data_IF_167284066166
#
_entry.id   IF_167284066166
#
_cell.length_a   1.000
_cell.length_b   1.000
_cell.length_c   1.000
_cell.angle_alpha   90.00
_cell.angle_beta   90.00
_cell.angle_gamma   90.00
#
_symmetry.space_group_name_H-M   'P 1'
#
loop_
_entity.id
_entity.type
_entity.pdbx_description
1 polymer ?
#
# COMPACT_ATOMS: atom_id res chain seq x y z
N UNK A 1 -23.96 -12.68 11.13
CA UNK A 1 -23.17 -13.34 11.36
C UNK A 1 -22.71 -13.63 12.89
N UNK A 2 -22.11 -14.55 13.32
CA UNK A 2 -22.19 -15.28 14.26
C UNK A 2 -20.20 -14.97 14.23
N UNK A 3 -19.95 -14.26 15.69
CA UNK A 3 -18.34 -13.46 15.62
C UNK A 3 -17.93 -14.13 16.60
N UNK A 4 -16.23 -14.82 16.83
CA UNK A 4 -15.66 -15.16 18.04
C UNK A 4 -14.60 -13.79 18.24
N UNK A 5 -13.89 -13.36 19.06
CA UNK A 5 -13.13 -12.99 19.55
C UNK A 5 -12.08 -12.93 20.85
N UNK A 6 -11.34 -12.69 20.91
CA UNK A 6 -10.80 -12.65 22.35
C UNK A 6 -10.57 -11.75 22.83
N UNK A 7 -10.44 -11.02 23.61
CA UNK A 7 -10.26 -9.90 24.68
C UNK A 7 -8.63 -9.83 24.85
N UNK A 8 -7.40 -8.96 24.53
CA UNK A 8 -6.67 -8.72 24.90
C UNK A 8 -6.00 -8.61 26.64
N UNK A 9 -6.31 -7.93 26.85
CA UNK A 9 -6.46 -7.75 28.62
C UNK A 9 -6.63 -8.97 29.08
N UNK A 10 -7.32 -10.20 28.92
CA UNK A 10 -8.16 -10.75 29.57
C UNK A 10 -7.78 -12.08 29.36
N UNK A 11 -7.64 -12.10 28.00
CA UNK A 11 -7.86 -13.85 27.11
C UNK A 11 -8.92 -14.30 26.89
N UNK A 12 -9.92 -14.00 27.42
CA UNK A 12 -11.20 -14.65 27.17
C UNK A 12 -11.64 -14.53 26.03
N UNK A 13 -12.50 -15.36 25.61
CA UNK A 13 -13.25 -15.51 24.06
C UNK A 13 -14.90 -14.86 24.62
N UNK A 14 -15.07 -14.05 23.43
CA UNK A 14 -16.55 -13.50 24.01
C UNK A 14 -16.94 -13.59 22.06
N UNK A 15 -18.31 -13.46 22.17
CA UNK A 15 -19.25 -14.33 21.13
C UNK A 15 -20.20 -12.53 20.95
N UNK A 16 -19.78 -12.76 19.66
CA UNK A 16 -20.89 -11.26 19.31
C UNK A 16 -22.32 -11.98 17.68
N UNK A 17 -23.08 -11.18 17.65
CA UNK A 17 -24.11 -11.45 16.56
C UNK A 17 -24.10 -10.01 15.62
N UNK A 18 -24.49 -10.14 14.42
CA UNK A 18 -24.39 -9.03 13.07
C UNK A 18 -25.03 -9.82 12.46
N UNK A 19 -26.03 -8.34 11.92
CA UNK A 19 -26.71 -9.22 10.85
C UNK A 19 -26.05 -8.79 9.33
N UNK A 20 -25.00 -7.67 9.65
CA UNK A 20 -24.27 -7.26 8.10
C UNK A 20 -22.58 -7.11 8.88
N UNK A 21 -21.68 -7.28 7.97
CA UNK A 21 -19.95 -7.34 8.40
C UNK A 21 -19.36 -6.29 7.31
N UNK A 22 -18.82 -4.78 8.21
CA UNK A 22 -18.48 -4.04 7.43
C UNK A 22 -16.70 -4.30 7.47
N UNK A 23 -16.28 -4.57 6.74
CA UNK A 23 -14.59 -4.74 6.99
C UNK A 23 -14.09 -3.87 6.64
N UNK A 24 -13.26 -3.03 8.06
CA UNK A 24 -12.86 -1.86 8.44
C UNK A 24 -11.02 -1.94 8.35
N UNK A 25 -10.22 -3.27 8.94
CA UNK A 25 -9.42 -3.34 9.09
C UNK A 25 -7.66 -2.90 8.59
N UNK A 26 -8.53 -2.57 7.03
CA UNK A 26 -7.13 -2.19 6.02
C UNK A 26 -6.72 -3.52 5.51
N UNK A 27 -5.85 -3.87 4.77
CA UNK A 27 -4.64 -4.90 4.13
C UNK A 27 -3.72 -5.58 4.54
N UNK A 28 -3.10 -4.82 5.79
CA UNK A 28 -1.57 -5.19 6.32
C UNK A 28 -1.95 -6.06 7.61
N UNK A 29 -0.81 -7.48 7.40
CA UNK A 29 -1.23 -7.93 8.92
C UNK A 29 -0.37 -7.04 10.11
N UNK A 30 -0.74 -6.49 11.22
CA UNK A 30 0.02 -5.66 11.62
C UNK A 30 0.17 -5.97 12.62
N UNK A 31 0.35 -7.70 13.32
CA UNK A 31 1.08 -8.33 14.25
C UNK A 31 2.46 -8.79 13.75
N UNK A 32 2.61 -8.58 12.62
CA UNK A 32 3.86 -9.06 12.29
C UNK A 32 4.13 -8.52 10.24
N UNK A 33 5.27 -8.14 10.36
CA UNK A 33 5.99 -7.66 8.39
C UNK A 33 6.37 -9.05 8.23
N UNK A 34 6.92 -8.34 6.92
CA UNK A 34 7.91 -9.27 5.83
C UNK A 34 9.01 -9.14 6.32
N UNK A 35 9.43 -10.25 6.81
CA UNK A 35 11.31 -10.14 6.67
C UNK A 35 11.21 -11.55 5.75
N UNK A 36 11.87 -11.49 5.26
CA UNK A 36 12.58 -12.82 4.02
C UNK A 36 13.83 -13.93 5.12
N UNK A 37 13.58 -15.39 4.58
CA UNK A 37 14.31 -16.31 5.21
C UNK A 37 15.32 -16.18 4.19
N UNK A 38 16.88 -16.39 4.90
CA UNK A 38 17.84 -15.29 4.23
C UNK A 38 18.94 -16.61 5.01
N UNK A 39 19.68 -17.13 4.49
CA UNK A 39 20.90 -18.01 4.93
C UNK A 39 21.73 -17.07 6.24
N UNK A 40 21.77 -18.19 7.21
CA UNK A 40 23.09 -17.09 8.08
C UNK A 40 22.28 -16.61 8.90
N UNK A 41 21.13 -15.98 8.83
CA UNK A 41 20.60 -15.04 9.90
C UNK A 41 20.57 -15.27 10.98
N UNK A 42 20.59 -16.47 11.63
CA UNK A 42 20.74 -16.51 12.75
C UNK A 42 22.31 -16.37 13.39
N UNK A 43 23.31 -16.11 12.94
CA UNK A 43 24.51 -15.87 12.61
C UNK A 43 24.99 -14.48 12.55
N UNK A 44 24.04 -13.49 12.91
CA UNK A 44 24.43 -12.68 12.98
C UNK A 44 24.60 -11.94 14.68
N UNK A 45 25.60 -11.47 14.84
CA UNK A 45 25.74 -11.04 16.16
C UNK A 45 24.99 -9.58 16.53
N UNK A 46 24.79 -9.03 15.47
CA UNK A 46 24.17 -7.70 16.19
C UNK A 46 22.46 -7.61 16.42
N UNK A 47 22.14 -6.55 16.28
CA UNK A 47 20.92 -6.35 16.02
C UNK A 47 19.57 -6.75 14.96
N UNK A 48 18.95 -7.60 14.96
CA UNK A 48 18.00 -7.54 13.59
C UNK A 48 16.48 -6.87 14.02
N UNK A 49 15.97 -5.88 13.32
CA UNK A 49 14.80 -4.95 13.59
C UNK A 49 13.95 -4.91 13.10
N UNK A 50 12.83 -5.60 12.83
CA UNK A 50 11.47 -4.86 11.38
C UNK A 50 11.10 -3.25 12.00
N UNK A 51 10.59 -2.72 10.80
CA UNK A 51 10.40 -1.00 11.26
C UNK A 51 8.90 -1.43 11.93
N UNK A 52 8.08 -2.29 11.40
CA UNK A 52 7.30 -2.67 12.16
C UNK A 52 7.13 -2.50 13.36
N UNK A 53 7.47 -3.26 13.96
CA UNK A 53 7.83 -3.72 15.75
C UNK A 53 9.09 -2.97 16.35
N UNK A 54 8.95 -1.60 15.84
CA UNK A 54 10.47 -1.26 16.44
C UNK A 54 10.82 -1.15 17.88
N UNK A 55 11.65 -1.85 18.21
CA UNK A 55 11.67 -1.06 19.73
C UNK A 55 12.07 0.17 20.50
N UNK A 56 11.40 0.11 21.71
CA UNK A 56 11.32 1.60 21.98
C UNK A 56 13.32 2.13 22.63
N UNK A 57 13.64 1.20 22.71
CA UNK A 57 14.71 1.46 23.73
C UNK A 57 16.23 0.83 22.90
N UNK A 58 15.62 1.19 21.34
CA UNK A 58 16.86 0.84 20.75
C UNK A 58 17.91 2.05 20.38
N UNK A 59 19.18 1.60 20.67
CA UNK A 59 20.22 2.06 20.50
C UNK A 59 21.22 2.57 19.01
N UNK A 60 20.96 3.27 18.27
CA UNK A 60 21.53 3.31 17.57
C UNK A 60 22.53 4.08 17.20
N UNK A 61 22.93 4.84 18.29
CA UNK A 61 23.61 6.29 18.28
C UNK A 61 25.38 5.43 17.49
N UNK A 62 25.98 6.11 17.55
CA UNK A 62 27.53 5.78 16.93
C UNK A 62 27.90 4.34 16.80
N UNK A 63 26.64 3.40 16.08
CA UNK A 63 26.53 2.57 15.12
C UNK A 63 27.04 2.10 13.68
N UNK A 64 27.14 1.28 12.99
CA UNK A 64 26.73 1.48 11.66
C UNK A 64 24.97 0.05 11.58
N UNK A 65 24.25 1.26 10.88
CA UNK A 65 23.05 0.81 11.03
C UNK A 65 22.80 0.41 9.21
N UNK A 66 22.37 -1.07 8.81
CA UNK A 66 21.82 -1.43 7.65
C UNK A 66 20.76 -1.60 7.30
N UNK A 67 20.20 -0.61 6.12
CA UNK A 67 18.52 -0.87 6.40
C UNK A 67 18.37 -2.06 4.75
N UNK A 68 17.82 -2.86 5.06
CA UNK A 68 16.85 -3.52 3.62
C UNK A 68 16.25 -2.88 2.89
N UNK A 69 15.76 -2.41 2.05
CA UNK A 69 14.47 -2.73 1.46
C UNK A 69 14.63 -0.94 1.27
N UNK A 70 13.55 -0.48 -0.38
CA UNK A 70 13.99 0.52 -0.75
C UNK A 70 12.20 1.20 -0.94
N UNK A 71 11.27 1.13 -0.15
CA UNK A 71 10.52 1.60 -0.07
C UNK A 71 10.49 2.56 0.72
N UNK A 72 8.57 3.23 1.06
CA UNK A 72 8.48 4.18 1.69
C UNK A 72 9.40 4.32 3.32
N UNK A 73 9.27 3.31 3.90
CA UNK A 73 9.90 2.70 5.57
C UNK A 73 11.20 3.55 5.06
N UNK A 74 11.90 2.74 4.45
CA UNK A 74 13.07 3.01 3.98
C UNK A 74 13.46 5.06 4.03
N UNK A 75 12.60 5.32 2.89
CA UNK A 75 13.25 6.72 2.47
C UNK A 75 12.77 7.56 3.75
N UNK A 76 11.87 7.46 4.94
CA UNK A 76 11.91 7.89 5.75
C UNK A 76 12.84 7.91 7.50
N UNK A 77 13.20 6.30 7.18
CA UNK A 77 13.97 6.02 8.36
C UNK A 77 15.31 6.54 7.94
N UNK A 78 15.92 6.44 6.98
CA UNK A 78 17.72 6.80 6.73
C UNK A 78 17.61 7.81 6.71
N UNK A 79 17.19 8.69 6.65
CA UNK A 79 17.28 10.23 6.86
C UNK A 79 17.09 10.77 8.31
N UNK A 80 16.31 9.73 9.08
CA UNK A 80 16.17 10.23 10.09
C UNK A 80 16.87 9.64 11.21
N UNK A 81 18.17 8.56 11.09
CA UNK A 81 19.00 8.19 11.82
C UNK A 81 19.89 8.13 11.41
N UNK A 82 20.39 8.65 10.24
CA UNK A 82 21.72 9.42 9.69
C UNK A 82 22.59 10.42 10.33
N UNK A 83 22.21 11.39 11.09
CA UNK A 83 22.39 11.81 12.08
C UNK A 83 23.03 11.88 12.89
N UNK A 84 22.57 10.15 13.65
CA UNK A 84 22.91 9.96 14.93
C UNK A 84 23.37 8.41 14.94
N UNK A 85 23.41 7.81 13.91
CA UNK A 85 24.62 6.54 13.57
C UNK A 85 25.96 6.88 13.59
N UNK A 86 26.45 5.69 13.43
CA UNK A 86 27.85 6.26 12.82
C UNK A 86 28.09 5.87 11.16
N UNK A 87 27.03 5.38 10.59
CA UNK A 87 26.54 5.06 9.33
C UNK A 87 25.31 4.47 9.21
N UNK A 88 25.10 5.38 8.05
CA UNK A 88 23.96 4.18 7.62
C UNK A 88 23.72 3.62 6.18
N UNK A 89 23.77 2.46 5.78
CA UNK A 89 23.55 1.80 4.48
C UNK A 89 22.36 1.41 4.15
N UNK A 90 21.61 1.82 2.71
CA UNK A 90 20.62 1.62 2.61
C UNK A 90 21.05 0.50 1.30
N UNK A 91 20.33 -1.00 1.87
CA UNK A 91 21.22 -2.08 0.70
C UNK A 91 19.26 -2.33 0.07
N UNK A 92 19.46 -2.29 -1.28
CA UNK A 92 18.34 -2.32 -1.85
C UNK A 92 18.54 -3.35 -3.20
N UNK A 93 17.54 -4.56 -3.55
CA UNK A 93 18.11 -5.50 -5.01
C UNK A 93 17.06 -4.16 -6.11
N UNK A 94 16.45 -3.68 -5.78
CA UNK A 94 15.81 -2.48 -6.92
C UNK A 94 15.47 -1.18 -6.58
N UNK A 95 15.72 -0.25 -7.19
CA UNK A 95 15.66 1.02 -6.94
C UNK A 95 13.90 1.51 -7.16
N UNK A 96 13.92 2.65 -5.88
CA UNK A 96 12.16 2.98 -6.41
C UNK A 96 12.31 4.12 -6.88
N UNK A 97 10.84 4.93 -7.54
CA UNK A 97 10.96 6.08 -7.91
C UNK A 97 10.88 7.10 -6.82
N UNK A 98 11.07 8.13 -6.78
CA UNK A 98 10.90 9.33 -5.82
C UNK A 98 10.75 10.54 -6.39
N UNK A 99 9.77 11.83 -5.74
CA UNK A 99 9.21 12.82 -6.07
C UNK A 99 10.22 13.72 -4.84
N UNK A 100 11.57 13.83 -4.48
CA UNK A 100 11.61 14.85 -3.61
C UNK A 100 10.76 16.14 -4.01
N UNK A 101 10.73 17.02 -3.02
CA UNK A 101 10.50 18.75 -2.90
C UNK A 101 10.06 18.83 -1.54
N UNK A 102 9.33 20.38 -0.82
CA UNK A 102 9.48 20.69 -0.24
C UNK A 102 8.13 19.94 0.48
N UNK A 103 7.87 20.15 1.95
CA UNK A 103 6.71 19.73 2.69
C UNK A 103 6.39 20.65 3.10
N UNK A 104 6.01 21.13 2.17
CA UNK A 104 4.59 22.46 2.05
C UNK A 104 3.29 22.73 0.89
N UNK A 105 2.51 23.68 1.03
CA UNK A 105 1.54 23.54 -0.13
C UNK A 105 1.56 25.13 -0.24
N UNK A 106 2.26 25.42 -1.35
CA UNK A 106 2.38 26.90 -2.03
C UNK A 106 1.12 27.11 -2.29
N UNK A 107 -0.11 27.03 -2.64
CA UNK A 107 -1.04 27.65 -3.21
C UNK A 107 -1.72 26.93 -1.86
N UNK A 108 -1.91 26.53 -1.24
CA UNK A 108 -2.23 26.91 0.70
C UNK A 108 -1.91 28.02 1.10
N UNK A 109 -0.40 28.52 1.10
CA UNK A 109 0.46 29.05 1.78
C UNK A 109 0.02 30.72 1.18
N UNK A 110 -0.28 30.91 0.12
CA UNK A 110 -1.02 32.03 -1.27
C UNK A 110 -2.04 32.38 -0.91
N UNK A 111 -3.26 31.18 -0.57
CA UNK A 111 -4.33 31.51 -0.62
C UNK A 111 -4.21 32.55 0.94
N UNK A 112 -3.52 31.70 2.07
CA UNK A 112 -3.54 32.17 2.96
C UNK A 112 -2.93 33.52 3.16
N UNK A 113 -2.08 34.34 2.39
CA UNK A 113 -1.66 35.28 2.68
C UNK A 113 -2.63 36.33 1.88
N UNK A 114 -3.20 36.13 1.16
CA UNK A 114 -4.56 36.79 0.30
C UNK A 114 -5.93 36.81 0.96
N UNK A 115 -5.96 36.38 2.28
CA UNK A 115 -6.88 36.32 3.06
C UNK A 115 -8.40 35.61 3.07
N UNK A 116 -7.78 34.89 2.60
CA UNK A 116 -8.88 33.27 1.72
C UNK A 116 -9.37 32.55 3.13
N UNK A 117 -10.69 32.38 3.22
CA UNK A 117 -11.36 31.33 4.31
C UNK A 117 -10.85 30.03 4.10
N UNK A 118 -10.43 29.62 5.49
CA UNK A 118 -9.68 28.49 5.10
C UNK A 118 -10.93 27.13 4.70
N UNK A 119 -12.13 27.15 4.72
CA UNK A 119 -12.91 26.38 4.18
C UNK A 119 -12.83 25.95 2.58
N UNK A 120 -12.62 27.71 2.02
CA UNK A 120 -12.27 27.42 0.67
C UNK A 120 -10.95 27.23 0.35
N UNK A 121 -9.56 27.61 0.83
CA UNK A 121 -8.27 26.89 0.97
C UNK A 121 -7.94 25.44 0.76
N UNK A 122 -9.25 24.93 1.49
CA UNK A 122 -8.86 23.81 2.33
C UNK A 122 -9.90 23.04 0.69
N UNK A 123 -10.82 23.12 0.21
CA UNK A 123 -11.42 22.89 -0.98
C UNK A 123 -10.47 23.14 -2.29
N UNK A 124 -10.37 24.55 -2.25
CA UNK A 124 -9.45 24.84 -3.61
C UNK A 124 -8.09 23.86 -3.59
N UNK A 125 -7.31 23.71 -2.70
CA UNK A 125 -6.00 22.67 -2.34
C UNK A 125 -6.40 21.45 -2.69
N UNK A 126 -7.60 21.27 -2.14
CA UNK A 126 -8.18 19.62 -2.38
C UNK A 126 -8.04 19.18 -3.77
N UNK A 127 -8.81 19.93 -4.63
CA UNK A 127 -9.43 19.85 -5.79
C UNK A 127 -7.93 19.74 -6.85
N UNK A 128 -7.23 20.62 -6.20
CA UNK A 128 -5.73 21.23 -7.03
C UNK A 128 -4.95 19.95 -7.03
N UNK A 129 -4.74 19.40 -5.82
CA UNK A 129 -4.15 18.13 -5.45
C UNK A 129 -4.60 16.68 -6.44
N UNK A 130 -5.68 16.38 -6.08
CA UNK A 130 -6.34 15.46 -6.88
C UNK A 130 -5.97 15.85 -9.01
N UNK A 131 -6.51 17.19 -8.69
CA UNK A 131 -6.52 17.15 -10.36
C UNK A 131 -4.99 17.02 -10.91
N UNK A 132 -3.56 17.19 -10.20
CA UNK A 132 -2.51 17.04 -10.26
C UNK A 132 -1.98 15.66 -9.88
N UNK A 133 -2.94 14.96 -9.13
CA UNK A 133 -2.07 13.86 -9.18
C UNK A 133 -2.65 12.81 -10.71
N UNK A 134 -4.01 12.70 -11.00
CA UNK A 134 -4.75 12.34 -11.83
C UNK A 134 -4.13 12.55 -12.94
N UNK A 135 -4.03 13.61 -13.16
CA UNK A 135 -2.94 13.92 -14.46
C UNK A 135 -1.55 13.45 -14.31
N UNK A 136 -0.85 13.58 -13.46
CA UNK A 136 0.46 12.97 -13.09
C UNK A 136 0.37 11.36 -13.57
N UNK A 137 -0.61 10.87 -13.07
CA UNK A 137 -1.21 9.37 -12.94
C UNK A 137 -1.43 9.00 -14.96
N UNK A 138 -2.17 9.99 -15.23
CA UNK A 138 -2.53 9.60 -16.74
C UNK A 138 -1.14 9.60 -17.26
N UNK A 139 -0.49 10.85 -17.49
CA UNK A 139 1.14 11.05 -17.99
C UNK A 139 1.67 9.73 -17.81
N UNK A 140 2.03 9.02 -16.33
CA UNK A 140 2.72 7.89 -16.29
C UNK A 140 2.41 6.51 -17.13
N UNK A 141 1.10 6.87 -17.77
CA UNK A 141 0.49 5.53 -18.70
C UNK A 141 0.98 5.88 -19.98
N UNK A 142 0.60 7.12 -20.57
CA UNK A 142 0.70 7.74 -21.72
C UNK A 142 2.13 8.05 -22.17
N UNK A 143 2.91 8.49 -21.60
CA UNK A 143 4.14 9.33 -21.73
C UNK A 143 5.32 8.83 -20.34
N UNK A 144 5.32 7.17 -20.01
CA UNK A 144 5.86 6.86 -18.86
C UNK A 144 7.44 7.20 -18.93
N UNK A 145 7.92 6.93 -20.13
CA UNK A 145 9.80 7.14 -20.41
C UNK A 145 9.82 8.70 -20.06
N UNK A 146 8.71 9.65 -20.34
CA UNK A 146 8.90 10.90 -19.88
C UNK A 146 8.83 11.51 -18.49
N UNK A 147 7.90 10.24 -17.96
CA UNK A 147 7.43 11.22 -16.68
C UNK A 147 8.82 9.94 -15.88
N UNK A 148 9.70 8.90 -16.22
CA UNK A 148 10.45 8.61 -15.74
C UNK A 148 11.77 9.27 -15.00
N UNK A 149 12.33 10.49 -16.60
CA UNK A 149 13.19 11.22 -16.76
C UNK A 149 13.08 12.44 -16.21
N UNK A 150 11.55 12.64 -15.52
CA UNK A 150 11.59 13.50 -14.85
C UNK A 150 11.87 13.19 -13.51
N UNK A 151 11.36 12.30 -13.29
CA UNK A 151 11.92 11.62 -11.31
C UNK A 151 13.17 11.36 -11.44
N UNK A 152 13.71 10.78 -12.41
CA UNK A 152 14.78 11.01 -11.93
C UNK A 152 15.78 12.31 -12.55
N UNK A 153 15.41 13.23 -13.58
CA UNK A 153 16.30 14.40 -13.08
C UNK A 153 16.00 15.51 -11.49
N UNK A 154 14.74 14.98 -11.31
CA UNK A 154 14.34 15.54 -9.68
C UNK A 154 15.84 15.13 -8.92
N UNK A 155 15.49 13.38 -8.49
CA UNK A 155 16.89 13.07 -8.00
C UNK A 155 18.11 13.62 -7.99
N UNK A 156 18.63 13.53 -9.41
CA UNK A 156 19.94 14.36 -9.78
C UNK A 156 20.44 15.53 -9.35
N UNK A 157 19.23 16.01 -9.38
CA UNK A 157 19.72 17.52 -8.71
C UNK A 157 20.25 17.63 -7.58
N UNK A 158 19.59 16.79 -6.28
CA UNK A 158 20.21 17.06 -5.16
C UNK A 158 21.23 15.98 -4.94
N UNK A 159 21.85 15.21 -5.65
CA UNK A 159 23.00 14.69 -5.59
C UNK A 159 24.16 14.76 -6.86
N UNK A 160 23.87 15.38 -7.63
CA UNK A 160 24.97 16.32 -8.79
C UNK A 160 24.99 15.13 -9.71
N UNK A 161 25.82 15.66 -10.91
CA UNK A 161 25.86 14.98 -12.00
C UNK A 161 26.76 13.92 -12.38
N UNK A 162 27.58 13.85 -11.18
CA UNK A 162 28.03 12.87 -11.01
C UNK A 162 28.33 11.30 -10.36
N UNK A 163 27.01 11.14 -9.93
CA UNK A 163 26.91 10.20 -9.03
C UNK A 163 25.94 9.27 -9.94
N UNK A 164 26.30 7.83 -9.62
CA UNK A 164 25.93 6.65 -10.33
C UNK A 164 24.00 6.39 -10.19
N UNK A 165 23.35 7.46 -11.45
CA UNK A 165 22.19 7.09 -10.83
C UNK A 165 21.70 5.74 -11.52
N UNK A 166 22.58 5.29 -12.40
CA UNK A 166 21.67 4.07 -13.27
C UNK A 166 21.82 2.89 -12.32
N UNK A 167 22.62 2.55 -11.54
CA UNK A 167 22.70 1.46 -10.63
C UNK A 167 21.74 1.72 -9.07
N UNK A 168 22.05 2.74 -8.85
CA UNK A 168 20.93 3.73 -7.59
C UNK A 168 19.56 4.17 -7.18
N UNK A 169 19.05 4.54 -8.84
CA UNK A 169 18.10 5.05 -8.51
C UNK A 169 16.98 4.46 -10.16
N UNK A 170 17.67 4.14 -11.10
CA UNK A 170 16.62 4.11 -11.95
C UNK A 170 16.30 2.55 -12.21
N UNK A 171 14.72 2.53 -11.53
CA UNK A 171 14.43 1.17 -11.59
C UNK A 171 13.76 0.84 -12.90
N UNK A 172 13.11 -0.80 -12.90
CA UNK A 172 13.25 -1.56 -14.05
C UNK A 172 11.52 -1.46 -14.14
N UNK A 173 11.15 -1.01 -13.44
CA UNK A 173 9.68 -0.70 -13.86
C UNK A 173 9.05 0.49 -14.19
N UNK A 174 8.25 0.61 -14.95
CA UNK A 174 7.64 1.64 -15.56
C UNK A 174 6.76 2.69 -14.27
N UNK A 175 6.88 3.95 -13.99
CA UNK A 175 6.36 5.00 -12.90
C UNK A 175 4.82 4.55 -12.20
N UNK A 176 4.32 4.28 -11.58
CA UNK A 176 3.41 4.25 -11.07
C UNK A 176 3.04 2.24 -11.28
N UNK A 177 4.06 1.73 -11.79
CA UNK A 177 3.57 0.47 -11.08
C UNK A 177 3.84 -0.39 -9.54
N UNK A 178 4.82 0.43 -9.32
CA UNK A 178 4.47 0.47 -7.71
C UNK A 178 4.48 2.37 -7.61
N UNK A 179 4.15 1.85 -6.05
CA UNK A 179 3.90 3.50 -5.57
C UNK A 179 5.56 3.93 -5.34
N UNK A 180 5.34 5.39 -5.65
CA UNK A 180 6.21 6.45 -6.02
C UNK A 180 6.40 7.26 -4.60
N UNK A 181 7.40 7.45 -3.69
CA UNK A 181 7.67 7.85 -2.60
C UNK A 181 8.13 9.73 -2.78
N UNK A 182 7.01 9.89 -1.76
CA UNK A 182 7.99 11.55 -1.93
C UNK A 182 8.45 11.74 -1.06
N UNK A 183 9.53 12.79 -1.07
CA UNK A 183 10.66 12.88 0.02
C UNK A 183 10.84 14.32 0.22
N UNK A 184 10.47 14.42 1.39
CA UNK A 184 10.49 15.67 2.06
C UNK A 184 12.05 16.61 2.08
N UNK A 185 12.09 17.67 1.33
CA UNK A 185 13.36 18.51 1.24
C UNK A 185 14.31 17.65 0.53
N UNK A 186 14.08 16.83 0.25
CA UNK A 186 15.37 15.27 -0.61
C UNK A 186 16.23 14.89 0.76
N UNK A 187 15.89 15.11 1.77
CA UNK A 187 16.39 14.63 3.07
C UNK A 187 17.51 13.24 2.78
N UNK A 188 16.73 12.37 2.50
CA UNK A 188 17.68 11.14 2.15
C UNK A 188 18.99 11.44 1.06
N UNK A 189 18.44 12.49 0.28
CA UNK A 189 19.77 12.59 -1.06
C UNK A 189 20.84 13.11 -1.06
N UNK A 190 20.47 14.54 0.30
CA UNK A 190 20.89 14.92 0.73
C UNK A 190 21.99 13.92 1.80
N UNK A 191 21.68 13.19 2.63
CA UNK A 191 22.00 12.44 3.37
C UNK A 191 23.15 11.62 2.92
N UNK A 192 22.95 11.17 1.49
CA UNK A 192 23.59 10.57 0.64
C UNK A 192 25.08 11.24 -0.12
N UNK A 193 24.81 12.66 -0.56
CA UNK A 193 25.60 13.26 -0.85
C UNK A 193 26.71 14.01 -0.01
N UNK A 194 26.51 14.30 1.58
CA UNK A 194 27.11 14.30 2.42
C UNK A 194 28.06 13.14 3.33
N UNK A 195 27.65 11.97 2.67
CA UNK A 195 28.76 10.64 3.22
C UNK A 195 27.89 10.23 4.21
N UNK A 196 26.89 10.55 4.86
CA UNK A 196 26.34 10.17 6.37
C UNK A 196 25.62 9.06 5.89
N UNK A 197 24.88 9.08 4.62
CA UNK A 197 24.08 7.99 4.52
C UNK A 197 24.92 7.02 2.65
N UNK A 198 24.92 5.88 2.70
CA UNK A 198 25.56 5.19 1.42
C UNK A 198 24.23 4.08 1.14
N UNK A 199 24.11 4.50 -0.10
CA UNK A 199 22.96 3.06 -0.85
C UNK A 199 24.03 1.86 -1.68
N UNK A 200 23.19 1.12 -1.76
CA UNK A 200 23.95 -0.02 -2.50
C UNK A 200 22.46 -0.90 -3.13
N UNK A 201 22.91 -1.00 -4.26
CA UNK A 201 22.18 -1.84 -5.17
C UNK A 201 22.81 -3.35 -5.40
N UNK A 202 22.37 -4.19 -4.56
CA UNK A 202 23.02 -5.61 -4.69
C UNK A 202 22.14 -6.56 -4.48
N UNK A 203 22.05 -7.94 -4.78
CA UNK A 203 21.18 -8.68 -4.13
C UNK A 203 22.10 -10.03 -2.59
N UNK A 204 21.37 -9.97 -1.46
CA UNK A 204 21.94 -10.49 -0.14
C UNK A 204 22.17 -12.29 -0.98
N UNK A 205 23.25 -12.62 -0.81
CA UNK A 205 23.91 -13.71 -0.91
C UNK A 205 23.64 -14.18 0.85
N UNK A 206 24.24 -13.88 1.77
CA UNK A 206 23.99 -14.68 3.39
C UNK A 206 24.01 -13.91 4.65
N UNK A 207 23.59 -13.76 4.88
CA UNK A 207 24.05 -12.70 6.73
C UNK A 207 25.40 -13.99 7.03
N UNK A 208 26.33 -13.00 7.43
CA UNK A 208 27.52 -13.54 8.10
C UNK A 208 27.27 -13.31 9.79
N UNK A 209 28.23 -12.91 10.34
CA UNK A 209 28.44 -12.82 11.93
C UNK A 209 28.08 -10.95 11.99
N UNK A 210 29.02 -10.56 11.03
CA UNK A 210 29.54 -9.45 11.12
C UNK A 210 28.32 -8.43 10.29
N UNK A 211 27.22 -8.80 9.34
CA UNK A 211 26.38 -7.91 8.29
C UNK A 211 26.16 -9.13 7.47
N UNK A 212 26.17 -8.55 6.05
CA UNK A 212 25.67 -9.38 4.49
C UNK A 212 26.49 -9.35 3.96
N UNK A 213 26.87 -10.78 3.27
CA UNK A 213 27.52 -11.22 2.24
C UNK A 213 26.74 -11.09 0.84
N UNK A 214 27.01 -10.15 -0.03
CA UNK A 214 26.37 -9.80 -1.18
C UNK A 214 26.72 -10.84 -2.02
N UNK A 215 26.18 -10.67 -3.26
CA UNK A 215 26.22 -11.69 -4.62
C UNK A 215 26.97 -11.07 -5.04
N UNK A 216 27.90 -9.69 -5.61
CA UNK A 216 28.75 -9.47 -5.47
C UNK A 216 30.41 -9.60 -5.23
N UNK A 217 29.99 -10.16 -4.25
CA UNK A 217 31.22 -10.62 -2.63
C UNK A 217 31.75 -9.77 -2.31
N UNK A 218 31.22 -8.24 -2.19
CA UNK A 218 31.42 -7.57 -1.22
C UNK A 218 30.24 -7.92 0.12
N UNK A 219 30.73 -7.71 1.44
CA UNK A 219 30.65 -7.41 2.54
C UNK A 219 30.22 -6.41 3.07
N UNK A 220 29.17 -6.18 3.58
CA UNK A 220 28.12 -4.93 4.66
C UNK A 220 28.45 -5.18 6.12
N UNK A 221 29.43 -4.34 6.17
CA UNK A 221 29.51 -4.99 8.13
C UNK A 221 28.51 -4.14 8.97
N UNK A 222 27.70 -4.43 9.82
CA UNK A 222 26.72 -3.32 10.34
C UNK A 222 26.75 -3.92 11.91
N UNK A 223 26.03 -3.27 12.79
CA UNK A 223 25.97 -3.62 14.56
C UNK A 223 24.48 -4.03 14.57
N UNK A 224 23.68 -3.07 13.21
CA UNK A 224 22.35 -2.96 13.32
C UNK A 224 21.16 -3.72 12.05
N UNK A 225 20.69 -4.50 11.70
CA UNK A 225 20.30 -4.66 10.67
C UNK A 225 18.76 -4.07 10.75
N UNK A 226 17.97 -3.70 9.89
CA UNK A 226 16.63 -3.07 9.89
C UNK A 226 16.60 -3.63 8.02
N UNK A 227 15.24 -4.19 8.53
CA UNK A 227 14.32 -5.23 7.63
C UNK A 227 13.35 -4.15 7.43
N UNK A 228 13.80 -3.79 6.38
CA UNK A 228 12.64 -2.97 5.50
C UNK A 228 11.96 -3.13 4.76
N UNK A 229 11.32 -4.56 5.03
CA UNK A 229 11.25 -5.26 3.80
C UNK A 229 9.85 -5.34 3.27
N UNK A 230 8.73 -4.43 3.72
CA UNK A 230 7.10 -4.15 4.09
C UNK A 230 6.35 -5.74 4.92
N UNK A 231 5.39 -5.27 4.16
CA UNK A 231 4.49 -6.10 5.08
C UNK A 231 3.79 -7.40 3.98
N UNK A 232 3.22 -7.70 4.93
CA UNK A 232 2.26 -9.69 4.48
C UNK A 232 0.89 -8.73 4.13
N UNK A 233 0.51 -8.85 3.31
CA UNK A 233 -0.84 -8.79 2.87
C UNK A 233 -2.11 -9.80 3.81
N UNK A 234 -3.01 -9.22 4.56
CA UNK A 234 -4.47 -9.61 5.16
C UNK A 234 -5.28 -9.59 4.59
N UNK A 235 -5.76 -10.19 3.98
CA UNK A 235 -7.24 -10.15 3.14
C UNK A 235 -8.23 -10.66 4.39
N UNK A 236 -9.26 -9.56 3.94
CA UNK A 236 -9.97 -9.74 5.53
C UNK A 236 -9.72 -9.21 6.69
N UNK A 237 -8.73 -9.13 6.89
CA UNK A 237 -8.26 -9.75 8.17
C UNK A 237 -7.57 -10.79 8.52
N UNK A 238 -6.80 -11.37 9.57
CA UNK A 238 -6.64 -12.89 9.77
C UNK A 238 -7.60 -13.98 10.37
N UNK A 239 -9.02 -13.50 9.94
CA UNK A 239 -10.23 -14.01 10.51
C UNK A 239 -10.72 -15.32 9.30
N UNK A 240 -10.71 -16.40 10.12
CA UNK A 240 -11.70 -17.45 9.31
C UNK A 240 -13.15 -17.15 9.34
N UNK A 241 -13.42 -17.13 7.78
CA UNK A 241 -14.90 -17.29 7.54
C UNK A 241 -15.36 -18.54 7.09
N UNK A 242 -16.57 -18.74 7.45
CA UNK A 242 -17.39 -19.86 7.04
C UNK A 242 -18.99 -19.37 6.84
N UNK A 243 -19.51 -20.23 5.75
CA UNK A 243 -20.64 -19.78 5.16
C UNK A 243 -21.40 -21.59 5.51
N UNK A 244 -22.23 -22.05 6.31
CA UNK A 244 -22.63 -23.45 6.26
C UNK A 244 -21.81 -24.35 6.82
N UNK A 245 -21.19 -24.26 7.91
CA UNK A 245 -20.07 -24.87 8.57
C UNK A 245 -18.87 -25.23 7.09
N UNK A 246 -18.63 -24.58 6.14
CA UNK A 246 -17.45 -24.87 5.22
C UNK A 246 -16.64 -23.46 5.09
N UNK A 247 -15.39 -23.72 5.49
CA UNK A 247 -13.83 -22.68 5.24
C UNK A 247 -14.86 -21.80 4.06
N UNK A 248 -14.71 -20.62 4.32
CA UNK A 248 -14.69 -19.70 2.57
C UNK A 248 -13.16 -19.45 2.33
N UNK A 249 -13.07 -19.69 1.27
CA UNK A 249 -12.00 -19.15 0.19
C UNK A 249 -12.01 -18.11 -0.66
N UNK A 250 -11.72 -16.87 -0.08
CA UNK A 250 -12.10 -16.01 -0.85
C UNK A 250 -11.29 -15.75 -2.52
N UNK A 251 -10.24 -16.56 -2.90
CA UNK A 251 -9.87 -16.38 -4.00
C UNK A 251 -10.80 -17.14 -5.15
N UNK A 252 -11.76 -17.63 -4.23
CA UNK A 252 -12.98 -18.40 -5.28
C UNK A 252 -13.74 -17.43 -5.95
N UNK A 253 -14.52 -16.53 -5.15
CA UNK A 253 -14.57 -15.86 -5.08
C UNK A 253 -14.83 -14.24 -6.49
N UNK A 254 -15.67 -13.86 -6.56
CA UNK A 254 -15.42 -12.68 -7.48
C UNK A 254 -16.04 -11.32 -7.33
N UNK A 255 -15.34 -10.14 -7.12
CA UNK A 255 -15.74 -9.04 -6.25
C UNK A 255 -16.51 -8.65 -7.37
N UNK A 256 -17.60 -8.10 -6.72
CA UNK A 256 -18.41 -6.83 -7.50
C UNK A 256 -18.07 -5.01 -6.69
N UNK A 257 -17.51 -4.20 -7.38
CA UNK A 257 -16.48 -3.29 -7.19
C UNK A 257 -15.49 -3.32 -6.31
N UNK A 258 -14.87 -3.99 -6.33
CA UNK A 258 -14.06 -4.67 -5.31
C UNK A 258 -14.07 -4.62 -3.54
N UNK A 259 -15.54 -4.45 -3.64
CA UNK A 259 -15.75 -3.96 -2.17
C UNK A 259 -17.25 -5.37 -1.90
N UNK A 260 -18.04 -6.23 -2.67
CA UNK A 260 -18.55 -7.34 -2.10
C UNK A 260 -18.35 -8.68 -3.14
N UNK A 261 -18.45 -9.83 -2.15
CA UNK A 261 -18.23 -10.94 -3.04
C UNK A 261 -19.49 -11.60 -3.44
N UNK A 262 -19.44 -12.57 -4.68
CA UNK A 262 -20.06 -13.51 -4.70
C UNK A 262 -20.34 -14.36 -4.27
N UNK A 263 -21.68 -14.68 -3.25
CA UNK A 263 -22.00 -16.02 -2.53
C UNK A 263 -21.17 -15.53 -1.54
N UNK A 264 -20.84 -14.10 -0.85
CA UNK A 264 -21.08 -14.35 0.64
C UNK A 264 -21.75 -13.11 0.82
N UNK A 265 -22.91 -13.63 1.53
CA UNK A 265 -24.18 -12.25 2.14
C UNK A 265 -23.81 -11.59 3.02
N UNK A 266 -24.00 -10.03 3.25
CA UNK A 266 -23.98 -9.04 4.27
C UNK A 266 -22.59 -8.90 4.41
N UNK A 267 -21.77 -8.41 3.45
CA UNK A 267 -20.47 -7.92 3.80
C UNK A 267 -19.85 -7.21 2.44
N UNK A 268 -19.55 -6.22 3.16
CA UNK A 268 -18.61 -5.18 2.45
C UNK A 268 -17.22 -4.98 3.23
N UNK A 269 -16.24 -5.35 2.02
CA UNK A 269 -14.51 -4.89 2.53
C UNK A 269 -14.11 -3.55 1.76
N UNK A 270 -13.60 -2.93 2.80
CA UNK A 270 -13.29 -0.90 2.39
C UNK A 270 -11.41 -1.60 1.95
N UNK A 271 -11.44 -1.06 0.54
CA UNK A 271 -9.87 -1.40 -0.43
C UNK A 271 -10.17 0.20 -0.92
N UNK A 272 -9.36 0.99 -0.62
CA UNK A 272 -9.45 2.40 -1.49
C UNK A 272 -8.14 2.56 -2.48
N UNK A 273 -7.50 3.86 -3.03
CA UNK A 273 -6.89 3.72 -4.57
C UNK A 273 -5.24 3.43 -3.73
N UNK A 274 -4.86 3.31 -4.81
CA UNK A 274 -2.72 2.96 -4.92
C UNK A 274 -2.30 4.15 -4.88
N UNK A 275 -3.38 5.29 -5.91
CA UNK A 275 -2.38 6.42 -6.28
C UNK A 275 -3.03 7.51 -5.93
N UNK A 276 -4.36 7.20 -4.98
CA UNK A 276 -5.08 8.22 -4.39
C UNK A 276 -5.23 8.15 -3.13
N UNK A 277 -5.46 9.34 -2.15
CA UNK A 277 -5.78 9.10 -0.45
C UNK A 277 -7.09 7.79 -0.40
N UNK A 278 -6.75 6.79 0.33
CA UNK A 278 -7.78 5.75 1.03
C UNK A 278 -8.76 6.28 0.80
N UNK A 279 -8.79 7.36 1.77
CA UNK A 279 -9.97 7.99 2.60
C UNK A 279 -10.84 8.54 1.21
N UNK A 280 -10.66 8.96 0.05
CA UNK A 280 -11.42 8.84 -1.40
C UNK A 280 -12.67 7.65 -1.21
N UNK A 281 -12.46 6.50 -0.92
CA UNK A 281 -13.02 5.17 -1.37
C UNK A 281 -14.14 4.94 -0.60
N UNK A 282 -12.79 5.22 0.66
CA UNK A 282 -13.97 4.86 2.20
C UNK A 282 -15.08 6.02 2.12
N UNK A 283 -15.00 6.90 2.09
CA UNK A 283 -16.31 8.04 2.13
C UNK A 283 -17.32 7.89 1.21
N UNK A 284 -16.87 7.27 -0.32
CA UNK A 284 -17.87 6.59 -1.06
C UNK A 284 -18.49 5.14 -1.04
N UNK A 285 -17.76 4.52 -0.40
CA UNK A 285 -17.98 3.21 0.27
C UNK A 285 -18.84 3.43 1.34
N UNK A 286 -18.90 4.32 2.07
CA UNK A 286 -19.55 5.13 3.56
C UNK A 286 -21.21 4.87 2.92
N UNK A 287 -21.21 5.59 1.62
CA UNK A 287 -22.43 6.59 1.25
C UNK A 287 -23.19 5.63 0.77
N UNK A 288 -22.36 3.90 0.03
CA UNK A 288 -23.27 2.86 -0.66
C UNK A 288 -23.78 1.78 0.30
N UNK A 289 -22.85 1.84 1.76
CA UNK A 289 -23.29 0.59 2.94
C UNK A 289 -24.27 1.58 3.32
N UNK A 290 -24.64 2.89 3.74
CA UNK A 290 -25.52 3.36 4.33
C UNK A 290 -26.82 3.22 3.43
N UNK A 291 -26.41 3.70 2.21
CA UNK A 291 -27.93 3.55 1.02
C UNK A 291 -28.04 2.19 0.84
N UNK A 292 -27.23 0.90 0.91
CA UNK A 292 -27.61 -0.46 1.15
C UNK A 292 -28.25 -0.90 2.01
N UNK A 293 -27.73 -0.71 3.66
CA UNK A 293 -28.94 -0.74 4.47
C UNK A 293 -30.48 -0.57 4.53
N UNK A 294 -30.31 0.78 4.12
CA UNK A 294 -31.35 1.49 4.35
C UNK A 294 -32.21 1.32 3.23
N UNK A 295 -31.93 0.74 1.96
CA UNK A 295 -32.87 -0.25 1.02
C UNK A 295 -33.52 -1.41 1.45
N UNK A 296 -32.33 -2.33 1.76
CA UNK A 296 -32.34 -3.31 2.93
C UNK A 296 -33.69 -3.12 4.12
N UNK A 297 -33.68 -2.35 4.69
CA UNK A 297 -34.43 -2.31 5.70
C UNK A 297 -36.03 -1.49 5.07
N UNK A 298 -36.28 -0.88 4.07
CA UNK A 298 -37.17 -0.32 3.11
C UNK A 298 -37.84 -1.42 2.47
N UNK A 299 -36.83 -2.82 1.96
CA UNK A 299 -37.49 -3.71 1.43
C UNK A 299 -38.40 -4.99 2.18
N UNK A 300 -37.68 -4.86 3.72
CA UNK A 300 -37.86 -5.68 4.32
C UNK A 300 -37.16 -6.85 4.90
N UNK A 301 -35.80 -7.15 4.48
CA UNK A 301 -35.18 -8.43 3.58
C UNK A 301 -33.99 -8.19 4.71
N UNK A 302 -33.26 -9.57 4.93
CA UNK A 302 -32.70 -9.58 6.02
C UNK A 302 -31.16 -10.14 5.37
N UNK A 303 -31.04 -9.77 4.09
CA UNK A 303 -29.65 -10.58 3.02
C UNK A 303 -29.33 -9.83 2.14
N UNK A 304 -28.39 -9.76 1.90
CA UNK A 304 -28.06 -9.39 0.00
C UNK A 304 -26.50 -9.96 -0.38
N UNK A 305 -26.85 -10.98 -1.51
CA UNK A 305 -25.45 -11.11 -1.92
C UNK A 305 -25.36 -10.90 -3.31
N UNK A 306 -24.40 -9.99 -3.60
CA UNK A 306 -24.09 -10.10 -5.11
C UNK A 306 -23.95 -11.54 -5.84
N UNK A 307 -24.24 -11.64 -7.05
CA UNK A 307 -24.36 -13.34 -7.97
C UNK A 307 -24.19 -12.48 -9.02
N UNK A 308 -23.70 -13.37 -10.37
CA UNK A 308 -23.44 -13.00 -11.59
C UNK A 308 -25.01 -12.86 -11.99
N UNK A 309 -25.28 -12.35 -12.98
CA UNK A 309 -26.17 -11.39 -14.03
C UNK A 309 -25.89 -13.29 -15.09
N UNK A 310 -26.86 -13.26 -15.65
CA UNK A 310 -26.58 -14.03 -16.83
C UNK A 310 -26.41 -13.98 -17.85
N UNK A 311 -25.83 -12.63 -18.00
CA UNK A 311 -24.91 -12.12 -19.62
C UNK A 311 -23.81 -11.92 -18.42
N UNK A 312 -22.75 -12.33 -17.03
CA UNK A 312 -22.14 -12.31 -16.65
C UNK A 312 -21.29 -13.45 -16.97
N UNK A 313 -22.04 -14.65 -16.65
CA UNK A 313 -21.54 -16.41 -16.42
C UNK A 313 -20.48 -16.76 -16.76
N UNK A 314 -20.41 -16.13 -18.66
CA UNK A 314 -19.43 -16.60 -19.08
C UNK A 314 -18.32 -15.31 -19.56
N UNK A 315 -18.23 -14.62 -18.31
CA UNK A 315 -17.06 -13.73 -18.52
C UNK A 315 -15.93 -14.06 -18.30
N UNK A 316 -14.53 -13.28 -18.52
CA UNK A 316 -13.12 -13.66 -18.02
C UNK A 316 -12.64 -13.37 -17.01
N UNK A 317 -12.38 -14.20 -15.93
CA UNK A 317 -11.71 -14.15 -14.58
C UNK A 317 -10.09 -13.93 -14.62
N UNK A 318 -9.97 -12.89 -14.13
CA UNK A 318 -8.80 -12.38 -14.00
C UNK A 318 -8.57 -12.23 -12.90
N UNK A 319 -7.15 -11.92 -12.26
CA UNK A 319 -6.52 -11.58 -11.06
C UNK A 319 -6.88 -10.23 -10.48
N UNK A 320 -7.35 -10.17 -9.18
CA UNK A 320 -7.88 -9.14 -8.75
C UNK A 320 -7.18 -7.66 -8.63
N UNK A 321 -5.81 -7.79 -8.93
CA UNK A 321 -5.17 -6.54 -9.97
C UNK A 321 -4.15 -7.08 -10.70
N UNK A 322 -4.40 -6.06 -11.89
CA UNK A 322 -3.17 -6.02 -13.12
C UNK A 322 -1.91 -6.22 -12.31
N UNK A 323 -1.07 -7.09 -13.10
CA UNK A 323 0.82 -6.74 -12.82
C UNK A 323 0.95 -5.83 -13.06
N UNK A 324 0.56 -5.25 -15.03
CA UNK A 324 1.08 -4.62 -16.09
C UNK A 324 0.28 -2.95 -15.28
N UNK A 325 -0.59 -3.17 -14.30
CA UNK A 325 -1.11 -1.71 -14.03
C UNK A 325 -0.51 -1.62 -12.54
N UNK A 326 -0.32 -2.67 -11.61
CA UNK A 326 0.39 -2.67 -10.50
C UNK A 326 0.79 -3.25 -9.79
N UNK A 327 2.16 -3.68 -9.33
CA UNK A 327 3.09 -5.14 -9.10
C UNK A 327 3.90 -4.80 -8.16
N UNK A 328 3.70 -4.13 -7.03
CA UNK A 328 4.74 -4.45 -5.83
C UNK A 328 4.78 -5.86 -4.92
N UNK A 329 5.89 -5.92 -4.70
CA UNK A 329 6.34 -7.45 -4.43
C UNK A 329 4.93 -8.12 -3.32
N UNK A 330 4.74 -6.77 -2.16
CA UNK A 330 3.71 -7.72 -1.37
C UNK A 330 2.33 -7.68 -1.87
N UNK A 331 1.92 -7.22 -2.97
CA UNK A 331 0.87 -7.66 -3.25
C UNK A 331 1.14 -8.60 -4.30
N UNK A 332 1.94 -8.96 -5.06
CA UNK A 332 2.06 -10.21 -6.34
C UNK A 332 2.31 -11.62 -5.51
N UNK A 333 2.97 -11.50 -4.08
CA UNK A 333 3.07 -12.38 -2.99
C UNK A 333 1.94 -13.01 -2.59
N UNK A 334 1.02 -12.13 -2.12
CA UNK A 334 -0.69 -12.32 -1.68
C UNK A 334 -1.19 -12.32 -2.93
N UNK A 335 -1.39 -12.50 -4.03
CA UNK A 335 -2.33 -12.57 -5.19
C UNK A 335 -3.16 -13.25 -5.41
N UNK A 336 -2.85 -15.07 -5.14
CA UNK A 336 -3.13 -16.05 -4.78
C UNK A 336 -4.29 -16.12 -3.99
N UNK A 337 -4.41 -15.55 -2.84
CA UNK A 337 -5.23 -15.37 -1.83
C UNK A 337 -6.39 -14.38 -1.94
N UNK A 338 -6.10 -12.98 -2.81
CA UNK A 338 -7.70 -12.40 -3.28
C UNK A 338 -8.38 -12.97 -4.25
N UNK A 339 -9.68 -12.15 -4.13
CA UNK A 339 -10.48 -12.95 -4.83
C UNK A 339 -10.55 -12.57 -6.32
N UNK A 340 -11.44 -12.70 -7.44
CA UNK A 340 -10.85 -13.09 -8.54
C UNK A 340 -11.72 -11.23 -9.18
N UNK A 341 -11.16 -10.78 -10.21
CA UNK A 341 -12.30 -9.72 -11.25
C UNK A 341 -12.58 -10.45 -11.99
N UNK A 342 -13.76 -9.86 -12.64
CA UNK A 342 -14.08 -10.02 -14.08
C UNK A 342 -13.73 -9.16 -14.94
N UNK A 343 -13.74 -9.37 -15.98
CA UNK A 343 -13.33 -8.34 -17.16
C UNK A 343 -14.32 -7.14 -17.40
N UNK A 344 -15.48 -7.04 -16.76
CA UNK A 344 -16.49 -5.91 -17.16
C UNK A 344 -16.54 -5.19 -16.20
N UNK A 345 -17.32 -3.39 -16.05
CA UNK A 345 -17.08 -2.49 -14.93
C UNK A 345 -17.41 -2.71 -13.49
N UNK A 346 -18.59 -3.21 -13.59
CA UNK A 346 -18.78 -4.04 -12.17
C UNK A 346 -18.18 -4.79 -11.26
N UNK A 347 -17.69 -5.87 -11.91
CA UNK A 347 -16.37 -6.98 -11.45
C UNK A 347 -15.12 -6.04 -11.15
N UNK A 348 -14.78 -4.84 -11.80
CA UNK A 348 -13.02 -4.51 -11.49
C UNK A 348 -13.62 -3.43 -10.07
N UNK A 349 -12.59 -3.13 -9.70
CA UNK A 349 -12.28 -1.86 -8.94
C UNK A 349 -11.26 -0.96 -9.89
N UNK A 350 -11.61 -0.03 -10.10
CA UNK A 350 -11.17 0.69 -11.60
C UNK A 350 -9.71 1.49 -11.25
N UNK A 351 -9.59 1.38 -10.00
CA UNK A 351 -8.41 2.35 -9.17
C UNK A 351 -8.42 3.75 -9.50
N UNK A 352 -9.81 4.87 -10.05
CA UNK A 352 -10.09 5.85 -10.48
C UNK A 352 -11.27 6.40 -9.75
N UNK A 353 -10.69 7.73 -9.12
CA UNK A 353 -11.89 8.24 -8.07
C UNK A 353 -12.70 8.95 -8.85
N UNK A 354 -12.10 9.67 -10.25
CA UNK A 354 -12.98 10.54 -10.97
C UNK A 354 -13.95 9.95 -11.59
N UNK A 355 -13.80 8.53 -11.79
CA UNK A 355 -14.55 7.44 -12.41
C UNK A 355 -15.94 7.66 -11.26
N UNK A 356 -15.22 6.75 -10.31
CA UNK A 356 -16.01 6.31 -9.19
C UNK A 356 -16.75 7.02 -8.13
N UNK A 357 -16.64 8.26 -8.24
CA UNK A 357 -17.19 9.20 -7.63
C UNK A 357 -18.64 9.76 -8.06
N UNK A 358 -18.77 9.25 -9.75
CA UNK A 358 -20.02 9.79 -10.33
C UNK A 358 -20.50 8.66 -10.62
N UNK A 359 -19.87 7.24 -10.64
CA UNK A 359 -20.86 5.96 -10.76
C UNK A 359 -20.97 5.20 -9.64
N UNK A 360 -20.07 5.25 -8.33
CA UNK A 360 -20.79 4.47 -7.17
C UNK A 360 -21.83 5.75 -6.54
N UNK A 361 -22.37 6.78 -6.79
CA UNK A 361 -23.11 6.68 -5.96
C UNK A 361 -24.61 6.88 -7.06
N UNK A 362 -24.26 6.15 -8.15
CA UNK A 362 -25.37 6.06 -8.97
C UNK A 362 -25.83 4.35 -9.11
N UNK A 363 -25.34 3.55 -8.43
CA UNK A 363 -25.41 2.23 -8.26
C UNK A 363 -26.89 1.82 -8.27
N UNK A 364 -28.09 1.15 -9.18
CA UNK A 364 -29.23 0.70 -8.72
C UNK A 364 -29.11 -0.45 -7.86
N UNK A 365 -29.43 -0.28 -6.74
CA UNK A 365 -29.90 -1.27 -5.88
C UNK A 365 -30.75 -2.55 -5.96
N UNK A 366 -31.73 -2.02 -7.11
CA UNK A 366 -32.53 -2.99 -7.10
C UNK A 366 -32.19 -3.58 -8.94
N UNK A 367 -30.78 -4.05 -9.28
CA UNK A 367 -30.08 -4.24 -10.42
C UNK A 367 -30.39 -5.75 -10.03
N UNK A 368 -30.55 -6.98 -10.77
CA UNK A 368 -30.31 -8.43 -10.63
C UNK A 368 -29.05 -8.85 -10.07
N UNK A 369 -27.91 -8.27 -10.06
CA UNK A 369 -26.59 -8.49 -9.34
C UNK A 369 -27.05 -8.54 -7.94
N UNK A 370 -27.96 -8.16 -7.37
CA UNK A 370 -28.20 -7.73 -5.51
C UNK A 370 -29.52 -8.66 -5.58
N UNK A 371 -29.12 -9.47 -5.10
CA UNK A 371 -29.95 -11.07 -4.45
C UNK A 371 -30.52 -11.06 -3.23
N UNK A 372 -31.34 -10.21 -3.15
CA UNK A 372 -32.31 -10.18 -1.60
C UNK A 372 -33.10 -11.20 -1.25
N UNK A 373 -33.06 -11.50 0.06
CA UNK A 373 -33.60 -12.63 0.77
C UNK A 373 -34.16 -11.91 2.07
#
# INVERSE_FOLDING_TARGET
YRLEGVRTDTGETVHFTANFLWMCQGYYRHSEGYTPDWEGMDDFAGEIVHPQTWPEDLDYKGKNVLVIGSGATAATLVPAIAGDCNHVTLLQRSPTYFIPGRNENELADQLRVLDIDESWIHEITRKAILYQQADFTRRAFEEPEVVKEELLAGVREYLGPDFDMDTHFTPKYLPWRQRIAFVPDGDIFEGVKSGKASIVTDEIERFTKKGILLKSGKELEADIIVTATGFNLSVLGDINFSIDDKPLNFADTVTYRGMMFTGVPNLVWVFGYFRASWTLRVDLLGDFVAGLLNHMKAKGVMSVTPALREEDEDMELLPWMDPENFNPGYLMRSMHLLPKRGNKPDWQHTQDYWAEKDELPKIDLDDPIFVYK
#
